data_IF_452947370658
#
_entry.id   IF_452947370658
#
_cell.length_a   1.000
_cell.length_b   1.000
_cell.length_c   1.000
_cell.angle_alpha   90.00
_cell.angle_beta   90.00
_cell.angle_gamma   90.00
#
_symmetry.space_group_name_H-M   'P 1'
#
loop_
_entity.id
_entity.type
_entity.pdbx_description
1 polymer ?
#
# COMPACT_ATOMS: atom_id res chain seq x y z
N UNK A 1 23.29 3.78 -76.50
CA UNK A 1 24.18 3.76 -75.65
C UNK A 1 23.07 4.58 -74.35
N UNK A 2 22.65 3.25 -73.69
CA UNK A 2 21.62 3.45 -72.52
C UNK A 2 22.11 3.36 -71.04
N UNK A 3 22.44 4.22 -70.49
CA UNK A 3 22.36 4.58 -68.91
C UNK A 3 21.41 4.36 -68.03
N UNK A 4 21.40 3.02 -67.86
CA UNK A 4 20.71 2.50 -66.84
C UNK A 4 21.10 2.85 -65.06
N UNK A 5 20.46 3.85 -64.41
CA UNK A 5 20.66 4.15 -63.44
C UNK A 5 19.75 3.42 -62.25
N UNK A 6 21.15 2.55 -61.63
CA UNK A 6 21.04 1.68 -60.55
C UNK A 6 20.45 2.78 -59.21
N UNK A 7 19.26 2.55 -58.79
CA UNK A 7 18.70 2.86 -57.44
C UNK A 7 18.48 1.83 -56.67
N UNK A 8 19.69 2.45 -55.30
CA UNK A 8 19.76 1.93 -53.88
C UNK A 8 18.22 1.91 -53.28
N UNK A 9 18.40 0.19 -52.43
CA UNK A 9 17.17 0.57 -51.52
C UNK A 9 17.28 0.43 -50.57
N UNK A 10 17.45 1.62 -50.25
CA UNK A 10 17.74 2.79 -48.73
C UNK A 10 16.61 2.49 -47.85
N UNK A 11 15.48 2.34 -48.21
CA UNK A 11 14.52 2.92 -47.77
C UNK A 11 13.53 1.78 -46.93
N UNK A 12 14.04 0.46 -46.97
CA UNK A 12 13.62 -0.77 -46.59
C UNK A 12 13.94 -1.33 -44.78
N UNK A 13 14.95 -0.43 -44.57
CA UNK A 13 15.80 -0.89 -42.91
C UNK A 13 15.37 0.30 -42.19
N UNK A 14 14.77 1.29 -42.52
CA UNK A 14 13.97 2.75 -41.71
C UNK A 14 12.74 2.69 -41.37
N UNK A 15 12.02 1.83 -42.26
CA UNK A 15 10.49 1.46 -41.63
C UNK A 15 10.43 0.04 -40.74
N UNK A 16 11.52 -0.33 -40.54
CA UNK A 16 11.34 -1.66 -39.52
C UNK A 16 11.79 -0.80 -37.84
N UNK A 17 12.79 -0.21 -38.04
CA UNK A 17 13.27 0.49 -36.92
C UNK A 17 12.29 1.05 -36.25
N UNK A 18 11.54 2.01 -37.13
CA UNK A 18 10.53 3.23 -36.37
C UNK A 18 9.36 1.93 -35.69
N UNK A 19 9.21 0.64 -36.24
CA UNK A 19 8.29 0.12 -35.93
C UNK A 19 8.28 -0.50 -34.57
N UNK A 20 9.90 -0.81 -34.17
CA UNK A 20 10.27 -1.78 -32.92
C UNK A 20 10.51 -0.54 -31.86
N UNK A 21 10.27 0.62 -32.08
CA UNK A 21 10.31 1.66 -30.95
C UNK A 21 8.14 1.96 -30.49
N UNK A 22 7.91 1.39 -30.95
CA UNK A 22 6.18 1.20 -30.69
C UNK A 22 5.45 0.35 -29.63
N UNK A 23 6.83 -0.69 -29.73
CA UNK A 23 6.81 -2.28 -28.86
C UNK A 23 7.21 -2.12 -27.97
N UNK A 24 7.60 -1.07 -27.14
CA UNK A 24 8.03 -0.96 -25.68
C UNK A 24 6.51 -1.12 -24.58
N UNK A 25 6.20 -1.57 -23.90
CA UNK A 25 5.28 -1.75 -22.90
C UNK A 25 5.14 -0.40 -22.29
N UNK A 26 4.72 0.62 -22.52
CA UNK A 26 4.56 1.56 -21.25
C UNK A 26 4.46 0.74 -19.97
N UNK A 27 5.64 0.64 -19.38
CA UNK A 27 5.20 -0.04 -17.63
C UNK A 27 4.89 1.31 -16.96
N UNK A 28 3.25 1.11 -17.39
CA UNK A 28 2.49 2.18 -16.18
C UNK A 28 3.26 1.65 -14.70
N UNK A 29 3.75 2.68 -14.38
CA UNK A 29 4.26 3.14 -12.95
C UNK A 29 3.06 3.01 -12.46
N UNK A 30 2.20 1.95 -11.78
CA UNK A 30 1.15 2.42 -10.82
C UNK A 30 1.77 2.49 -9.50
N UNK A 31 1.91 3.79 -9.34
CA UNK A 31 1.96 4.25 -8.39
C UNK A 31 0.96 4.50 -7.76
N UNK A 32 1.02 3.63 -6.85
CA UNK A 32 -0.03 3.70 -5.32
C UNK A 32 -0.87 5.18 -4.79
N UNK A 33 -1.25 5.81 -6.03
CA UNK A 33 -1.78 6.91 -5.72
C UNK A 33 -2.68 7.07 -4.32
N UNK A 34 -2.15 7.32 -3.57
CA UNK A 34 -2.34 7.58 -1.66
C UNK A 34 -3.15 8.78 -1.34
N UNK A 35 -4.50 8.46 -2.02
CA UNK A 35 -5.23 9.67 -1.85
C UNK A 35 -5.89 10.51 -0.40
N UNK A 36 -4.73 10.01 0.37
CA UNK A 36 -5.03 10.40 1.39
C UNK A 36 -3.48 10.85 2.28
N UNK A 37 -3.31 12.08 3.07
CA UNK A 37 -2.21 12.39 3.82
C UNK A 37 -1.95 11.58 5.09
N UNK A 38 -0.71 10.93 5.24
CA UNK A 38 -0.40 10.38 6.73
C UNK A 38 0.21 11.48 7.69
N UNK A 39 -0.21 11.41 9.01
CA UNK A 39 0.71 12.57 9.44
C UNK A 39 1.27 11.80 10.72
N UNK A 40 2.55 12.25 11.09
CA UNK A 40 2.95 12.00 12.70
C UNK A 40 4.23 10.55 12.06
N UNK A 41 3.87 9.51 13.47
CA UNK A 41 4.63 8.30 13.21
C UNK A 41 4.44 7.63 11.88
N UNK A 42 3.50 7.45 10.93
CA UNK A 42 2.81 6.98 10.12
C UNK A 42 3.61 6.90 8.99
N UNK A 43 4.29 8.40 8.50
CA UNK A 43 5.58 8.24 7.84
C UNK A 43 6.88 7.73 7.91
N UNK A 44 7.13 6.71 9.09
CA UNK A 44 8.59 6.51 9.52
C UNK A 44 8.28 4.99 8.83
N UNK A 45 9.64 4.90 8.27
CA UNK A 45 9.99 3.88 7.04
C UNK A 45 10.24 2.56 8.54
N UNK A 46 9.87 1.60 8.00
CA UNK A 46 10.19 0.11 9.31
C UNK A 46 11.72 0.12 9.40
N UNK A 47 12.64 0.41 8.61
CA UNK A 47 13.79 0.31 8.63
C UNK A 47 14.36 1.15 10.10
N UNK A 48 13.56 2.31 10.22
CA UNK A 48 13.84 3.47 11.17
C UNK A 48 13.25 2.69 12.90
N UNK A 49 12.43 1.88 12.53
CA UNK A 49 11.46 1.59 13.66
C UNK A 49 12.11 -0.01 14.29
N UNK A 50 12.58 -0.88 13.41
CA UNK A 50 14.10 -1.70 13.75
C UNK A 50 15.17 -1.75 14.17
N UNK A 51 15.54 0.04 14.20
CA UNK A 51 16.85 0.25 14.45
C UNK A 51 16.59 0.31 15.97
N UNK A 52 16.00 0.56 16.83
CA UNK A 52 15.96 0.38 18.11
C UNK A 52 14.94 -0.30 19.00
N UNK A 53 14.39 -1.68 19.06
CA UNK A 53 12.97 -2.15 18.99
C UNK A 53 12.66 -2.21 20.19
N UNK A 54 14.15 -2.10 21.12
CA UNK A 54 13.96 -2.11 22.69
C UNK A 54 14.19 -1.19 23.69
N UNK A 55 14.18 -0.11 22.74
CA UNK A 55 13.50 1.02 23.32
C UNK A 55 12.37 1.62 23.93
N UNK A 56 11.69 1.35 25.10
CA UNK A 56 10.76 1.47 25.42
C UNK A 56 10.05 2.89 25.29
N UNK A 57 10.55 3.88 25.30
CA UNK A 57 9.73 5.54 24.51
C UNK A 57 9.44 5.79 23.17
N UNK A 58 10.65 4.74 22.01
CA UNK A 58 10.54 4.68 20.60
C UNK A 58 8.85 3.91 20.56
N UNK A 59 9.14 2.45 21.38
CA UNK A 59 7.99 1.33 21.27
C UNK A 59 6.79 2.13 21.72
N UNK A 60 6.62 3.05 22.59
CA UNK A 60 5.48 3.85 22.99
C UNK A 60 4.89 4.34 22.11
N UNK A 61 5.65 5.64 21.98
CA UNK A 61 5.18 6.20 20.74
C UNK A 61 4.58 5.88 19.62
N UNK A 62 5.35 4.52 18.81
CA UNK A 62 4.72 3.83 18.06
C UNK A 62 3.70 3.19 18.25
N UNK A 63 3.15 2.37 19.52
CA UNK A 63 2.10 1.94 19.72
C UNK A 63 0.56 2.88 20.11
N UNK A 64 1.32 4.23 20.71
CA UNK A 64 0.31 5.11 20.91
C UNK A 64 -0.16 5.75 19.42
N UNK A 65 1.11 6.27 18.51
CA UNK A 65 -0.03 6.47 17.44
C UNK A 65 -0.74 5.55 16.51
N UNK A 66 -0.31 4.05 16.44
CA UNK A 66 -1.42 3.10 16.03
C UNK A 66 -2.45 2.51 16.53
N UNK A 67 -2.22 2.84 17.86
CA UNK A 67 -3.87 2.63 18.65
C UNK A 67 -4.68 4.08 18.60
N UNK A 68 -3.85 4.94 18.08
CA UNK A 68 -5.12 6.39 17.33
C UNK A 68 -5.37 5.86 16.38
N UNK A 69 -4.70 5.60 15.43
CA UNK A 69 -5.28 4.88 14.36
C UNK A 69 -6.35 3.84 14.01
N UNK A 70 -5.98 2.85 14.83
CA UNK A 70 -6.68 1.65 14.88
C UNK A 70 -8.42 2.14 15.61
N UNK A 71 -8.24 2.96 16.67
CA UNK A 71 -9.30 3.84 16.82
C UNK A 71 -10.28 4.64 16.23
N UNK A 72 -9.39 5.61 15.35
CA UNK A 72 -9.82 6.45 14.28
C UNK A 72 -10.92 5.45 13.18
N UNK A 73 -10.24 4.19 12.57
CA UNK A 73 -10.49 3.10 12.15
C UNK A 73 -11.79 2.55 12.65
N UNK A 74 -12.11 2.81 13.75
CA UNK A 74 -13.03 1.79 14.56
C UNK A 74 -14.61 2.96 14.35
N UNK A 75 -13.80 4.00 14.77
CA UNK A 75 -15.10 5.32 15.03
C UNK A 75 -15.45 5.48 13.41
N UNK A 76 -14.83 5.54 12.33
CA UNK A 76 -15.07 5.80 10.93
C UNK A 76 -16.01 4.65 10.18
N UNK A 77 -15.50 3.54 10.88
CA UNK A 77 -16.14 2.71 10.19
C UNK A 77 -17.35 1.86 10.76
N UNK A 78 -17.73 2.26 11.89
CA UNK A 78 -19.50 2.67 12.82
C UNK A 78 -19.69 3.20 11.69
N UNK A 79 -19.56 4.60 11.23
CA UNK A 79 -20.36 5.38 9.94
C UNK A 79 -20.53 5.08 9.43
N UNK A 80 -19.43 4.61 8.68
CA UNK A 80 -19.80 3.62 7.40
C UNK A 80 -20.79 2.52 7.33
N UNK A 81 -20.72 1.86 8.38
CA UNK A 81 -21.45 0.61 8.30
C UNK A 81 -22.82 1.08 8.27
N UNK A 82 -23.13 1.73 9.24
CA UNK A 82 -24.65 2.86 9.87
C UNK A 82 -25.31 3.31 8.01
N UNK A 83 -24.51 3.95 7.71
CA UNK A 83 -24.85 4.39 6.28
C UNK A 83 -24.90 3.44 5.03
N UNK A 84 -24.46 2.19 5.22
CA UNK A 84 -24.10 1.33 4.43
C UNK A 84 -25.77 0.38 4.72
N UNK A 85 -25.75 0.30 5.73
CA UNK A 85 -27.06 -0.51 6.36
C UNK A 85 -28.25 -0.15 5.90
N UNK A 86 -28.53 1.70 5.89
CA UNK A 86 -29.65 2.40 5.75
C UNK A 86 -29.66 2.32 4.02
N UNK A 87 -28.54 2.37 3.32
CA UNK A 87 -28.30 2.08 1.91
C UNK A 87 -29.08 1.13 1.29
N UNK A 88 -28.23 -0.13 1.36
CA UNK A 88 -28.01 -1.63 1.07
C UNK A 88 -28.50 -2.41 2.11
N UNK A 89 -29.37 -2.49 2.46
CA UNK A 89 -30.12 -3.15 3.72
C UNK A 89 -28.83 -4.31 4.36
N UNK A 90 -27.43 -4.41 4.00
CA UNK A 90 -26.55 -5.39 4.22
C UNK A 90 -26.73 -6.16 5.59
N UNK A 91 -27.39 -7.24 5.55
CA UNK A 91 -27.35 -7.76 7.09
C UNK A 91 -26.12 -8.67 6.99
N UNK A 92 -25.49 -8.37 8.07
CA UNK A 92 -24.00 -8.69 8.27
C UNK A 92 -23.05 -7.96 9.39
N UNK A 93 -22.04 -8.74 10.20
CA UNK A 93 -20.67 -7.68 10.89
C UNK A 93 -20.07 -7.29 9.68
N UNK A 94 -20.03 -5.90 9.63
CA UNK A 94 -18.84 -4.67 8.94
C UNK A 94 -17.88 -5.88 10.18
N UNK A 95 -16.78 -5.54 9.64
CA UNK A 95 -15.43 -5.78 10.47
C UNK A 95 -15.04 -4.39 11.53
N UNK A 96 -15.50 -4.21 12.35
CA UNK A 96 -15.29 -2.86 13.18
C UNK A 96 -15.18 -3.08 14.69
N UNK A 97 -14.39 -2.47 15.19
CA UNK A 97 -14.40 -2.86 16.59
C UNK A 97 -12.94 -4.25 17.25
N UNK A 98 -11.95 -3.27 16.44
CA UNK A 98 -10.67 -4.11 16.06
C UNK A 98 -10.06 -3.38 17.89
N UNK A 99 -10.22 -4.22 18.84
CA UNK A 99 -9.37 -3.87 19.90
C UNK A 99 -8.23 -4.82 20.56
N UNK A 100 -7.32 -4.35 19.60
CA UNK A 100 -5.67 -5.98 19.78
C UNK A 100 -5.09 -5.23 20.87
N UNK A 101 -4.62 -5.96 21.98
CA UNK A 101 -3.85 -5.66 23.23
C UNK A 101 -2.43 -5.47 22.60
N UNK A 102 -1.79 -4.10 23.45
CA UNK A 102 -0.51 -3.17 23.03
C UNK A 102 0.53 -4.26 22.64
N UNK A 103 0.83 -5.59 23.14
CA UNK A 103 1.81 -6.48 22.99
C UNK A 103 1.71 -7.19 21.79
N UNK A 104 0.65 -7.33 21.15
CA UNK A 104 0.11 -7.91 20.09
C UNK A 104 0.04 -7.04 18.54
N UNK A 105 -0.18 -5.25 18.82
CA UNK A 105 0.04 -4.55 18.20
C UNK A 105 1.81 -4.22 17.43
N UNK A 106 2.04 -4.20 18.76
CA UNK A 106 3.81 -4.60 18.71
C UNK A 106 4.18 -5.55 17.72
N UNK A 107 4.56 -6.73 18.38
CA UNK A 107 4.58 -7.69 17.61
C UNK A 107 4.14 -7.86 16.44
N UNK A 108 3.22 -7.47 15.92
CA UNK A 108 2.50 -7.41 14.38
C UNK A 108 3.44 -6.55 13.24
N UNK A 109 3.51 -4.73 14.68
CA UNK A 109 4.75 -4.07 13.89
C UNK A 109 6.38 -4.79 12.92
N UNK A 110 6.47 -5.22 14.32
CA UNK A 110 7.91 -6.06 13.97
C UNK A 110 7.74 -6.85 12.89
N UNK A 111 6.51 -7.82 13.15
CA UNK A 111 7.01 -9.08 12.47
C UNK A 111 7.26 -8.50 10.84
N UNK A 112 5.95 -7.62 10.25
CA UNK A 112 5.69 -6.58 9.09
C UNK A 112 6.95 -6.03 8.91
N UNK A 113 7.76 -5.30 9.61
CA UNK A 113 8.64 -4.14 9.36
C UNK A 113 9.95 -5.48 8.94
N UNK A 114 9.99 -6.58 9.85
CA UNK A 114 11.40 -7.57 9.44
C UNK A 114 11.12 -7.77 7.70
N UNK A 115 9.46 -8.49 7.43
CA UNK A 115 9.47 -8.40 5.84
C UNK A 115 9.46 -7.52 5.20
N UNK A 116 8.80 -6.10 5.75
CA UNK A 116 8.74 -5.10 4.58
C UNK A 116 9.73 -3.81 5.38
N UNK A 117 11.46 -4.13 5.47
CA UNK A 117 12.06 -3.00 6.13
C UNK A 117 11.69 -1.66 5.11
N UNK A 118 11.43 -1.60 3.55
CA UNK A 118 11.08 -0.20 3.33
C UNK A 118 9.90 0.64 3.16
N UNK A 119 8.75 -0.54 3.83
CA UNK A 119 7.88 -0.32 3.75
C UNK A 119 7.44 1.49 5.17
N UNK A 120 6.29 1.92 5.43
CA UNK A 120 6.46 2.37 5.87
C UNK A 120 5.40 1.81 7.95
N UNK A 121 5.17 2.41 8.75
CA UNK A 121 4.77 2.20 10.04
C UNK A 121 3.32 2.31 9.76
N UNK A 122 2.50 3.05 9.14
CA UNK A 122 1.21 2.88 8.37
C UNK A 122 0.79 1.77 7.61
N UNK A 123 1.86 1.42 6.40
CA UNK A 123 1.30 0.20 6.28
C UNK A 123 1.58 -1.69 6.73
N UNK A 124 2.22 -1.29 8.17
CA UNK A 124 2.15 -1.73 9.21
C UNK A 124 0.57 -2.46 10.04
N UNK A 125 0.30 -1.15 10.28
CA UNK A 125 -0.80 -1.23 10.96
C UNK A 125 -2.31 -1.49 10.34
N UNK A 126 -2.14 -1.21 8.40
CA UNK A 126 -2.98 -1.21 7.82
C UNK A 126 -3.07 -2.84 7.49
N UNK A 127 -1.94 -3.29 7.49
CA UNK A 127 -2.11 -4.84 7.67
C UNK A 127 -2.72 -5.71 8.58
N UNK A 128 -1.96 -5.24 9.86
CA UNK A 128 -2.73 -5.41 11.36
C UNK A 128 -4.22 -5.46 11.39
N UNK A 129 -4.81 -4.39 10.77
CA UNK A 129 -6.29 -4.11 11.01
C UNK A 129 -6.81 -4.98 10.09
N UNK A 130 -6.60 -5.40 8.67
CA UNK A 130 -6.72 -6.22 7.75
C UNK A 130 -6.72 -7.71 7.93
N UNK A 131 -5.82 -7.94 8.62
CA UNK A 131 -5.72 -9.59 9.10
C UNK A 131 -6.82 -9.61 10.57
N UNK A 132 -6.98 -9.02 10.78
CA UNK A 132 -7.76 -8.68 12.51
C UNK A 132 -9.57 -8.68 11.53
N UNK A 133 -9.75 -7.94 10.41
CA UNK A 133 -11.10 -7.93 9.59
C UNK A 133 -10.95 -9.73 9.13
N UNK A 134 -10.22 -10.11 8.55
CA UNK A 134 -10.11 -11.16 8.18
C UNK A 134 -10.80 -12.36 8.79
N UNK A 135 -10.15 -12.12 9.63
CA UNK A 135 -10.56 -13.16 11.19
C UNK A 135 -12.05 -12.96 11.58
N UNK A 136 -12.51 -11.73 11.59
CA UNK A 136 -13.92 -11.74 11.87
C UNK A 136 -15.16 -12.04 10.76
N UNK A 137 -14.47 -12.06 9.10
CA UNK A 137 -15.43 -12.31 8.39
C UNK A 137 -15.87 -13.90 7.95
N UNK A 138 -15.11 -14.86 8.85
CA UNK A 138 -15.07 -15.81 9.23
C UNK A 138 -16.22 -16.82 9.95
#
# INVERSE_FOLDING_TARGET
MSYYKQRKPIMKHALITLLAVMLLPAVAAHGDEKNYTILGAGEISCRVVLKNPEDKGLRKFYQNWAQGWITATNYFGEYIRLGLKQKTGIKGPLPYDIAPREDVIWYKILSFCSEEPKALLSDAVKELLNSQWRKQAK
#
